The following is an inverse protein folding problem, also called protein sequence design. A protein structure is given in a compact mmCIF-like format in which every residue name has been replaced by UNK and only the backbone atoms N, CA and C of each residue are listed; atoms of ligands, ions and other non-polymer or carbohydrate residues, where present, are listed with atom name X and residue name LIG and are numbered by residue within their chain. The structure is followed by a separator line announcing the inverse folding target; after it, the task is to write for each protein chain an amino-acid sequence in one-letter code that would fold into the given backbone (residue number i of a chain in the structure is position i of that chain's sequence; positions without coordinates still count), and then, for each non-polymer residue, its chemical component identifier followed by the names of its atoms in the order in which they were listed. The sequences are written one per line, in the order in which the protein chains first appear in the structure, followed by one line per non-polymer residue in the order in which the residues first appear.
data_IF_344142956710
#
_entry.id   IF_344142956710
#
_cell.length_a   1.000
_cell.length_b   1.000
_cell.length_c   1.000
_cell.angle_alpha   90.00
_cell.angle_beta   90.00
_cell.angle_gamma   90.00
#
_symmetry.space_group_name_H-M   'P 1'
#
loop_
_entity.id
_entity.type
_entity.pdbx_description
1 polymer ?
#
# COMPACT_ATOMS: atom_id res chain seq x y z
N UNK A 1 59.75 9.38 14.68
CA UNK A 1 58.90 11.01 14.94
C UNK A 1 59.79 11.85 13.68
N UNK A 2 58.79 12.32 12.56
CA UNK A 2 57.91 12.01 12.48
C UNK A 2 57.24 12.51 10.67
N UNK A 3 56.23 11.25 10.43
CA UNK A 3 55.64 10.65 9.16
C UNK A 3 55.03 12.47 8.60
N UNK A 4 54.92 12.67 6.96
CA UNK A 4 54.77 14.12 6.80
C UNK A 4 53.09 13.82 6.56
N UNK A 5 52.27 14.51 7.08
CA UNK A 5 50.75 14.67 6.33
C UNK A 5 50.53 14.80 5.47
N UNK A 6 49.57 14.44 4.57
CA UNK A 6 48.55 15.05 3.88
C UNK A 6 47.70 15.45 3.99
N UNK A 7 47.44 16.56 3.30
CA UNK A 7 45.80 17.12 3.82
C UNK A 7 44.71 16.64 3.35
N UNK A 8 43.81 16.52 4.63
CA UNK A 8 42.13 15.87 4.66
C UNK A 8 41.49 16.44 3.01
N UNK A 9 41.10 16.15 2.42
CA UNK A 9 40.24 16.66 1.05
C UNK A 9 38.54 16.83 2.00
N UNK A 10 37.99 17.77 1.92
CA UNK A 10 37.06 17.94 2.85
C UNK A 10 36.15 17.60 1.10
N UNK A 11 35.16 16.21 1.04
CA UNK A 11 34.53 15.97 0.15
C UNK A 11 33.16 16.94 0.19
N UNK A 12 32.24 17.55 -0.71
CA UNK A 12 31.31 18.33 -1.18
C UNK A 12 30.41 17.40 -0.49
N UNK A 13 28.94 17.50 -0.37
CA UNK A 13 27.70 16.87 -0.14
C UNK A 13 27.61 16.96 -1.57
N UNK A 14 27.12 15.49 -1.69
CA UNK A 14 26.60 15.38 -2.76
C UNK A 14 24.87 15.63 -3.38
N UNK A 15 24.63 16.55 -4.35
CA UNK A 15 23.43 16.85 -5.03
C UNK A 15 22.58 15.57 -5.27
N UNK A 16 21.04 15.75 -4.79
CA UNK A 16 20.33 14.93 -5.18
C UNK A 16 20.05 15.05 -6.58
N UNK A 17 20.32 14.26 -8.01
CA UNK A 17 20.33 14.77 -8.92
C UNK A 17 21.78 13.12 -10.00
N UNK A 18 20.93 12.22 -9.50
CA UNK A 18 21.07 10.73 -10.94
C UNK A 18 21.15 10.01 -9.88
N UNK A 19 19.45 9.83 -10.05
CA UNK A 19 18.93 8.53 -9.97
C UNK A 19 17.43 8.20 -11.34
N UNK A 20 17.82 6.80 -11.70
CA UNK A 20 16.77 6.01 -12.16
C UNK A 20 16.23 6.26 -13.73
N UNK A 21 17.16 6.61 -14.62
CA UNK A 21 16.10 5.68 -16.45
C UNK A 21 16.00 4.82 -15.96
N UNK A 22 14.96 4.04 -15.65
CA UNK A 22 14.74 2.60 -15.36
C UNK A 22 13.12 2.22 -15.55
N UNK A 23 12.92 1.34 -15.91
CA UNK A 23 11.45 1.10 -15.18
C UNK A 23 11.93 0.45 -13.99
N UNK A 24 10.33 0.78 -13.33
CA UNK A 24 10.53 0.43 -11.63
C UNK A 24 11.17 -1.04 -11.03
N UNK A 25 12.30 -1.27 -10.94
CA UNK A 25 12.55 -2.91 -10.50
C UNK A 25 11.64 -2.83 -8.72
N UNK A 26 11.55 -4.70 -9.10
CA UNK A 26 10.85 -4.82 -7.69
C UNK A 26 11.50 -4.36 -6.26
N UNK A 27 12.85 -3.80 -6.45
CA UNK A 27 13.55 -3.09 -5.48
C UNK A 27 12.56 -1.94 -4.89
N UNK A 28 12.50 -0.98 -6.26
CA UNK A 28 11.91 0.46 -5.78
C UNK A 28 9.97 0.33 -5.21
N UNK A 29 9.56 -1.16 -5.48
CA UNK A 29 8.03 -1.58 -4.30
C UNK A 29 8.65 -1.79 -2.83
N UNK A 30 9.73 -2.25 -2.47
CA UNK A 30 10.47 -2.43 -1.52
C UNK A 30 10.36 -1.20 -0.77
N UNK A 31 11.13 -0.07 -1.33
CA UNK A 31 10.83 1.39 -0.76
C UNK A 31 9.64 1.49 0.21
N UNK A 32 8.72 1.29 -0.63
CA UNK A 32 7.36 1.08 -0.74
C UNK A 32 6.64 0.66 0.59
N UNK A 33 7.72 -0.05 1.26
CA UNK A 33 6.25 -1.52 1.90
C UNK A 33 6.70 -0.89 3.45
N UNK A 34 6.02 -1.01 4.21
CA UNK A 34 5.81 -0.33 5.63
C UNK A 34 6.89 -0.93 6.43
N UNK A 35 7.84 0.20 6.67
CA UNK A 35 9.24 0.17 8.11
C UNK A 35 8.81 0.84 9.46
N UNK A 36 7.63 0.21 9.74
CA UNK A 36 7.62 1.15 10.77
C UNK A 36 8.32 1.33 12.02
N UNK A 37 9.65 0.77 12.18
CA UNK A 37 10.47 1.51 12.63
C UNK A 37 11.37 2.49 13.11
N UNK A 38 11.22 3.28 11.03
CA UNK A 38 11.21 4.20 11.21
C UNK A 38 10.44 5.45 10.90
N UNK A 39 9.21 4.86 11.63
CA UNK A 39 8.45 5.75 11.74
C UNK A 39 7.86 6.52 12.80
N UNK A 40 7.53 7.30 13.36
CA UNK A 40 7.18 8.27 14.06
C UNK A 40 5.55 7.72 14.96
N UNK A 41 5.17 6.03 15.00
CA UNK A 41 4.35 5.65 14.64
C UNK A 41 2.55 6.17 14.09
N UNK A 42 3.06 7.25 13.06
CA UNK A 42 1.76 7.94 12.70
C UNK A 42 0.69 7.15 12.77
N UNK A 43 0.31 6.27 11.79
CA UNK A 43 -0.93 4.98 12.22
C UNK A 43 -1.50 5.14 13.00
N UNK A 44 -0.58 5.41 13.82
CA UNK A 44 -1.29 4.90 16.06
C UNK A 44 -1.72 6.18 16.69
N UNK A 45 -1.37 7.32 15.82
CA UNK A 45 -1.56 8.82 16.36
C UNK A 45 -2.87 9.63 15.75
N UNK A 46 -2.08 9.92 14.39
CA UNK A 46 -2.84 10.43 12.98
C UNK A 46 -4.29 10.29 13.20
N UNK A 47 -4.69 8.65 12.88
CA UNK A 47 -6.02 8.30 12.53
C UNK A 47 -6.55 8.43 13.48
N UNK A 48 -8.00 8.64 13.46
CA UNK A 48 -8.84 7.86 14.62
C UNK A 48 -9.19 6.45 14.22
N UNK A 49 -9.34 6.01 15.85
CA UNK A 49 -10.48 4.55 15.57
C UNK A 49 -11.80 5.02 16.03
N UNK A 50 -12.55 4.10 15.33
CA UNK A 50 -14.18 3.45 16.23
C UNK A 50 -14.09 2.23 16.37
N UNK A 51 -14.20 2.26 17.66
CA UNK A 51 -15.28 0.82 18.43
C UNK A 51 -15.83 0.61 17.79
N UNK A 52 -14.68 -1.36 17.51
CA UNK A 52 -15.60 -1.83 15.87
C UNK A 52 -15.55 -3.22 16.17
N UNK A 53 -15.78 -4.20 15.43
CA UNK A 53 -15.20 -5.80 15.49
C UNK A 53 -13.37 -5.00 15.04
N UNK A 54 -13.13 -4.51 14.39
CA UNK A 54 -11.85 -4.27 13.78
C UNK A 54 -11.03 -3.52 14.95
N UNK A 55 -11.42 -2.54 16.34
CA UNK A 55 -10.88 -1.69 17.16
C UNK A 55 -11.38 -2.04 18.63
N UNK A 56 -11.08 -2.52 19.62
CA UNK A 56 -11.75 -2.78 20.91
C UNK A 56 -11.92 -0.88 21.73
N UNK A 57 -11.26 -0.04 20.97
CA UNK A 57 -11.54 0.81 21.91
C UNK A 57 -11.47 2.34 20.80
N UNK A 58 -12.25 3.52 21.00
CA UNK A 58 -12.34 4.45 20.03
C UNK A 58 -11.31 5.18 20.81
N UNK A 59 -10.89 6.25 19.72
CA UNK A 59 -9.21 7.26 19.84
C UNK A 59 -9.79 8.32 18.92
N UNK A 60 -9.65 9.53 19.40
CA UNK A 60 -9.77 10.53 17.95
C UNK A 60 -8.60 10.71 17.39
N UNK A 61 -8.52 11.13 16.39
CA UNK A 61 -7.12 11.43 15.55
C UNK A 61 -6.61 12.72 15.99
N UNK A 62 -4.99 12.69 15.97
CA UNK A 62 -3.99 12.97 16.79
C UNK A 62 -4.04 12.75 18.19
N UNK A 63 -4.47 11.89 18.53
CA UNK A 63 -4.48 11.41 20.31
C UNK A 63 -3.70 9.92 20.06
N UNK A 64 -2.49 9.63 20.70
CA UNK A 64 -1.64 8.74 20.70
C UNK A 64 -2.79 7.18 21.19
N UNK A 65 -2.74 6.32 20.23
CA UNK A 65 -3.05 4.98 20.74
C UNK A 65 -2.05 4.52 22.37
N UNK A 66 -2.98 4.29 23.48
CA UNK A 66 -2.51 3.38 24.62
C UNK A 66 -1.55 2.35 24.01
N UNK A 67 -1.32 1.77 23.36
CA UNK A 67 -0.48 0.47 23.09
C UNK A 67 1.18 1.23 22.37
N UNK A 68 1.01 2.79 21.75
CA UNK A 68 1.81 3.30 21.63
C UNK A 68 2.90 3.87 22.60
N UNK A 69 4.09 2.84 22.47
CA UNK A 69 5.34 3.07 23.31
C UNK A 69 5.48 4.17 23.01
N UNK A 70 7.10 4.62 24.13
CA UNK A 70 7.91 5.85 23.45
C UNK A 70 9.00 5.64 22.47
N UNK A 71 9.48 4.79 21.98
CA UNK A 71 9.85 4.63 20.82
C UNK A 71 9.16 4.39 19.90
N UNK A 72 8.28 4.86 19.77
CA UNK A 72 6.85 4.72 18.61
C UNK A 72 6.26 3.25 18.18
N UNK A 73 6.91 2.24 18.97
CA UNK A 73 6.51 1.03 18.34
C UNK A 73 5.00 0.82 19.36
N UNK A 74 4.56 -0.13 18.80
CA UNK A 74 3.64 -1.03 19.20
C UNK A 74 3.49 -1.60 20.34
N UNK A 75 3.43 -2.00 21.25
CA UNK A 75 3.50 -2.94 22.78
C UNK A 75 2.87 -4.14 22.66
N UNK A 76 1.64 -3.86 21.74
CA UNK A 76 0.93 -5.34 21.52
C UNK A 76 0.85 -6.12 19.83
N UNK A 77 1.97 -5.95 19.45
CA UNK A 77 2.33 -6.02 17.64
C UNK A 77 2.35 -7.35 17.37
N UNK A 78 2.33 -8.22 18.30
CA UNK A 78 2.46 -9.40 17.99
C UNK A 78 0.84 -10.33 18.74
N UNK A 79 0.35 -9.62 19.20
CA UNK A 79 -0.93 -9.83 19.62
C UNK A 79 -2.10 -9.12 19.30
N UNK A 80 -2.13 -7.99 18.11
CA UNK A 80 -2.93 -7.36 17.87
C UNK A 80 -4.51 -7.86 17.64
N UNK A 81 -4.54 -8.50 17.16
CA UNK A 81 -5.95 -9.27 16.30
C UNK A 81 -6.32 -10.37 17.72
N UNK A 82 -5.43 -11.15 18.76
CA UNK A 82 -6.74 -11.15 20.26
C UNK A 82 -6.87 -10.06 20.92
N UNK A 83 -6.37 -9.24 20.76
CA UNK A 83 -6.75 -8.13 21.69
C UNK A 83 -7.09 -6.63 21.48
N UNK A 84 -8.04 -7.24 19.89
CA UNK A 84 -9.20 -6.36 19.50
C UNK A 84 -8.76 -5.63 18.46
N UNK A 85 -7.36 -5.59 18.24
CA UNK A 85 -6.69 -4.55 16.83
C UNK A 85 -6.62 -5.38 15.77
N UNK A 86 -7.54 -5.95 14.97
CA UNK A 86 -7.51 -6.46 14.04
C UNK A 86 -7.20 -5.75 12.31
N UNK A 87 -8.00 -4.42 13.14
CA UNK A 87 -7.94 -3.02 12.11
C UNK A 87 -6.29 -2.33 11.90
N UNK A 88 -5.30 -2.81 13.13
CA UNK A 88 -3.94 -2.69 12.33
C UNK A 88 -3.50 -3.50 11.66
N UNK A 89 -3.70 -4.46 11.84
CA UNK A 89 -3.14 -5.70 10.65
C UNK A 89 -3.82 -6.26 9.37
N UNK A 90 -4.78 -5.04 8.92
CA UNK A 90 -5.37 -4.81 7.26
C UNK A 90 -4.74 -3.58 7.11
N UNK A 91 -3.97 -3.12 7.69
CA UNK A 91 -4.10 -1.26 7.31
C UNK A 91 -2.37 -1.58 6.63
N UNK A 92 -2.11 -0.54 5.43
CA UNK A 92 -0.99 0.04 5.39
C UNK A 92 -0.70 0.90 4.56
N UNK A 93 0.07 1.93 5.49
CA UNK A 93 0.88 3.45 4.26
C UNK A 93 1.42 3.42 3.07
N UNK A 94 1.78 1.80 2.60
CA UNK A 94 3.19 2.23 1.75
C UNK A 94 3.93 2.73 1.92
N UNK A 95 4.83 2.83 3.15
CA UNK A 95 5.27 3.09 3.51
C UNK A 95 5.52 4.94 3.78
N UNK A 96 4.57 5.41 3.76
CA UNK A 96 4.39 6.72 3.53
C UNK A 96 4.55 7.28 5.62
N UNK A 97 4.49 6.36 6.41
CA UNK A 97 4.51 6.57 7.97
C UNK A 97 6.48 6.91 7.91
N UNK A 98 6.94 6.02 7.21
CA UNK A 98 9.09 6.64 7.26
C UNK A 98 9.04 7.96 6.21
N UNK A 99 7.99 7.72 5.22
CA UNK A 99 8.48 9.31 4.48
C UNK A 99 8.63 10.54 5.21
N UNK A 100 6.86 10.29 5.78
CA UNK A 100 6.74 11.54 6.75
C UNK A 100 7.73 11.86 7.77
N UNK A 101 8.12 10.54 8.41
CA UNK A 101 9.12 10.87 9.65
C UNK A 101 10.77 11.25 9.19
N UNK A 102 11.43 10.67 8.23
CA UNK A 102 12.76 10.65 7.97
C UNK A 102 12.71 11.76 7.19
N UNK A 103 11.95 11.66 6.11
CA UNK A 103 12.06 12.76 4.56
C UNK A 103 11.79 13.95 4.96
N UNK A 104 10.49 13.57 5.44
CA UNK A 104 9.44 14.81 5.02
C UNK A 104 9.33 16.23 6.36
N UNK A 105 9.48 15.36 7.32
CA UNK A 105 10.30 16.09 9.15
C UNK A 105 11.47 16.12 9.01
N UNK A 106 12.79 15.23 8.59
CA UNK A 106 13.81 15.44 8.76
C UNK A 106 14.18 14.86 10.04
N UNK A 107 13.41 13.81 10.55
CA UNK A 107 13.86 12.97 11.43
C UNK A 107 13.30 13.62 13.02
N UNK A 108 12.30 14.30 12.60
CA UNK A 108 12.23 15.42 14.00
C UNK A 108 10.69 14.83 13.96
N UNK A 109 10.52 14.15 15.42
CA UNK A 109 9.05 13.68 16.12
C UNK A 109 8.15 14.56 16.42
N UNK A 110 7.27 14.45 16.16
CA UNK A 110 5.68 14.72 16.69
C UNK A 110 5.94 15.16 18.22
N UNK A 111 6.72 14.49 18.67
CA UNK A 111 6.84 14.28 20.36
C UNK A 111 8.13 15.00 20.93
N UNK A 112 9.23 15.25 19.84
CA UNK A 112 10.18 16.65 19.84
C UNK A 112 10.02 18.21 19.31
N UNK A 113 8.97 18.24 18.38
CA UNK A 113 8.50 19.31 18.09
C UNK A 113 6.67 19.20 18.11
N UNK A 114 6.29 19.33 19.54
CA UNK A 114 4.80 19.72 19.52
C UNK A 114 3.97 20.71 18.91
N UNK A 115 4.49 21.80 18.15
CA UNK A 115 3.92 22.62 17.52
C UNK A 115 3.70 22.46 16.13
N UNK A 116 4.45 21.19 15.52
CA UNK A 116 4.11 20.75 14.36
C UNK A 116 3.73 19.69 13.92
N UNK A 117 3.67 19.28 15.48
CA UNK A 117 2.82 17.58 15.30
C UNK A 117 1.18 17.60 13.87
N UNK A 118 0.33 18.64 14.10
CA UNK A 118 -0.82 18.26 13.68
C UNK A 118 -0.63 18.55 12.15
N UNK A 119 0.47 19.41 11.99
CA UNK A 119 0.86 19.03 10.53
C UNK A 119 1.34 17.87 9.91
N UNK A 120 2.18 17.66 11.04
CA UNK A 120 2.65 15.98 10.59
C UNK A 120 1.70 14.80 10.75
N UNK A 121 0.61 15.24 10.72
CA UNK A 121 -0.52 14.41 11.00
C UNK A 121 -1.47 14.29 10.31
N UNK A 122 -1.75 15.86 9.47
CA UNK A 122 -2.41 16.51 8.41
C UNK A 122 -2.13 15.74 6.84
N UNK A 123 -0.57 16.21 6.78
CA UNK A 123 0.46 15.39 5.84
C UNK A 123 0.50 14.06 5.80
N UNK A 124 0.34 13.13 6.87
CA UNK A 124 0.77 11.85 6.66
C UNK A 124 -0.30 11.15 5.76
N UNK A 125 -1.96 11.33 5.74
CA UNK A 125 -2.65 10.49 4.73
C UNK A 125 -2.53 11.24 3.56
N UNK A 126 -2.15 12.30 3.23
CA UNK A 126 -1.74 12.54 1.91
C UNK A 126 -0.49 11.98 1.42
N UNK A 127 0.24 11.69 1.99
CA UNK A 127 1.28 10.88 1.65
C UNK A 127 1.03 9.54 1.71
N UNK A 128 0.08 9.22 2.22
CA UNK A 128 -0.50 7.40 2.23
C UNK A 128 -1.12 7.32 0.64
N UNK A 129 -1.33 8.32 0.37
CA UNK A 129 -2.07 8.37 -0.84
C UNK A 129 -1.64 8.60 -1.86
N UNK A 130 -0.53 9.30 -2.16
CA UNK A 130 0.29 9.43 -3.64
C UNK A 130 1.17 7.67 -3.36
N UNK A 131 2.03 7.43 -2.08
CA UNK A 131 2.02 6.30 -2.07
C UNK A 131 1.69 4.96 -2.38
N UNK A 132 0.61 4.77 -2.05
CA UNK A 132 -0.59 3.99 -2.84
C UNK A 132 -0.64 3.84 -4.10
N UNK A 133 -0.82 5.49 -4.86
CA UNK A 133 -0.70 5.45 -5.98
C UNK A 133 0.71 5.29 -7.08
N UNK A 134 2.16 5.10 -6.15
CA UNK A 134 3.05 5.24 -6.54
C UNK A 134 3.28 3.04 -6.67
N UNK A 135 2.81 2.78 -5.74
CA UNK A 135 2.91 1.30 -5.82
C UNK A 135 1.94 0.81 -6.85
N UNK A 136 0.74 1.34 -7.68
CA UNK A 136 -0.01 0.63 -8.35
C UNK A 136 0.70 0.95 -9.51
N UNK A 137 1.28 2.31 -9.43
CA UNK A 137 2.02 2.82 -10.70
C UNK A 137 3.39 1.45 -11.38
N UNK A 138 3.61 1.08 -10.39
CA UNK A 138 5.36 0.20 -9.78
C UNK A 138 4.64 -1.07 -10.65
N UNK A 139 3.73 -1.41 -10.01
CA UNK A 139 3.12 -2.91 -10.42
C UNK A 139 3.01 -2.70 -11.85
N UNK A 140 2.35 -1.54 -12.47
CA UNK A 140 1.91 -1.69 -13.86
C UNK A 140 3.13 -0.99 -14.59
N UNK A 141 4.14 -0.91 -14.22
CA UNK A 141 5.30 -0.98 -15.33
C UNK A 141 5.85 -1.99 -15.41
N UNK A 142 6.05 -2.61 -14.30
CA UNK A 142 6.45 -4.47 -14.54
C UNK A 142 5.38 -5.20 -15.40
N UNK A 143 4.13 -4.87 -15.71
CA UNK A 143 3.57 -5.70 -16.32
C UNK A 143 3.81 -5.90 -18.19
N UNK A 144 4.32 -7.27 -18.15
CA UNK A 144 4.84 -6.82 -20.12
C UNK A 144 3.60 -6.59 -20.79
N UNK A 145 2.27 -6.71 -20.31
CA UNK A 145 1.23 -6.24 -21.88
C UNK A 145 0.91 -5.24 -21.86
N UNK A 146 1.14 -4.25 -20.80
CA UNK A 146 1.09 -2.97 -20.48
C UNK A 146 2.48 -2.56 -21.26
N UNK A 147 3.49 -3.06 -21.90
CA UNK A 147 4.72 -2.04 -22.61
C UNK A 147 4.08 -0.77 -23.43
N UNK A 148 2.79 -0.58 -23.86
CA UNK A 148 2.52 0.46 -25.11
C UNK A 148 2.23 1.54 -23.85
N UNK A 149 2.32 1.52 -22.66
CA UNK A 149 1.68 2.16 -21.73
C UNK A 149 2.67 2.82 -21.17
N UNK A 150 4.36 2.52 -21.40
CA UNK A 150 5.15 2.37 -20.19
C UNK A 150 5.74 4.20 -20.14
N UNK A 151 5.50 4.76 -21.66
CA UNK A 151 5.46 6.26 -21.13
C UNK A 151 5.14 7.16 -20.08
N UNK A 152 4.29 6.96 -20.77
CA UNK A 152 2.78 7.65 -19.78
C UNK A 152 2.64 7.00 -18.14
N UNK A 153 2.94 5.85 -17.96
CA UNK A 153 3.03 5.22 -16.65
C UNK A 153 4.26 5.72 -15.91
N UNK A 154 5.34 5.75 -16.67
CA UNK A 154 6.64 6.64 -16.27
C UNK A 154 6.69 8.16 -15.45
N UNK A 155 5.86 9.04 -16.77
CA UNK A 155 5.21 10.00 -16.46
C UNK A 155 4.26 10.11 -15.10
N UNK A 156 3.50 9.30 -15.10
CA UNK A 156 2.62 9.18 -13.68
C UNK A 156 3.33 9.02 -12.77
N UNK A 157 4.39 8.14 -12.94
CA UNK A 157 5.31 7.73 -11.34
C UNK A 157 5.82 8.96 -11.18
N UNK A 158 6.82 9.33 -11.65
CA UNK A 158 8.21 10.16 -11.97
C UNK A 158 6.92 11.90 -11.21
N UNK A 159 6.07 11.81 -11.85
CA UNK A 159 4.79 13.18 -10.97
C UNK A 159 4.17 12.89 -9.84
N UNK A 160 3.95 11.52 -9.32
CA UNK A 160 3.79 11.33 -8.32
C UNK A 160 4.81 11.36 -7.41
N UNK A 161 5.63 10.86 -7.39
CA UNK A 161 7.17 10.90 -6.45
C UNK A 161 7.24 12.35 -6.36
N UNK A 162 7.03 13.35 -7.25
CA UNK A 162 7.33 14.84 -7.23
C UNK A 162 6.61 15.05 -6.22
N UNK A 163 5.55 14.80 -6.34
CA UNK A 163 4.15 15.43 -5.18
C UNK A 163 4.52 15.33 -3.81
N UNK A 164 5.24 13.78 -3.97
CA UNK A 164 5.62 12.95 -2.28
C UNK A 164 6.46 14.18 -1.15
N UNK A 165 6.99 14.21 -2.73
CA UNK A 165 8.89 15.53 -2.02
C UNK A 165 8.40 16.49 -1.78
N UNK A 166 7.53 17.50 -1.99
CA UNK A 166 7.02 18.39 -1.60
C UNK A 166 6.60 18.97 -0.25
N UNK A 167 7.41 20.53 0.28
CA UNK A 167 7.35 20.58 1.60
C UNK A 167 5.81 20.58 2.05
N UNK A 168 6.17 20.49 3.85
CA UNK A 168 4.80 20.09 4.26
C UNK A 168 3.85 20.62 4.32
N UNK A 169 3.86 21.79 3.80
CA UNK A 169 2.70 23.06 3.66
C UNK A 169 2.25 23.28 2.33
N UNK A 170 2.84 22.32 1.06
CA UNK A 170 2.02 21.99 -0.08
C UNK A 170 2.13 21.04 -0.68
N UNK A 171 2.11 20.19 0.72
CA UNK A 171 1.50 18.80 0.51
C UNK A 171 -0.02 19.10 1.16
N UNK A 172 0.26 19.46 2.15
CA UNK A 172 -1.61 19.77 2.66
C UNK A 172 -2.60 20.43 1.52
N UNK A 173 -1.67 21.13 0.27
CA UNK A 173 -2.28 22.42 -0.10
C UNK A 173 -2.76 20.83 -2.14
N UNK A 174 -1.83 19.68 -1.81
CA UNK A 174 -1.71 18.95 -3.09
C UNK A 174 -3.15 18.13 -3.46
N UNK A 175 -3.49 18.67 -5.05
CA UNK A 175 -4.80 17.83 -5.41
C UNK A 175 -4.66 16.50 -5.60
N UNK A 176 -4.72 15.58 -4.14
CA UNK A 176 -4.28 13.72 -4.71
C UNK A 176 -5.66 13.70 -5.66
N UNK A 177 -6.68 14.06 -5.85
CA UNK A 177 -8.04 13.81 -6.32
C UNK A 177 -7.53 13.65 -7.81
N UNK A 178 -7.44 15.29 -8.43
CA UNK A 178 -7.14 15.04 -9.41
C UNK A 178 -5.76 14.10 -9.72
N UNK A 179 -5.05 13.93 -9.10
CA UNK A 179 -3.49 13.16 -9.29
C UNK A 179 -3.88 11.36 -9.86
N UNK A 180 -4.83 11.23 -8.58
CA UNK A 180 -5.37 9.64 -8.53
C UNK A 180 -6.21 9.52 -9.53
N UNK A 181 -6.79 10.48 -10.50
CA UNK A 181 -7.96 10.35 -11.40
C UNK A 181 -7.05 10.54 -12.54
N UNK A 182 -6.01 11.19 -12.84
CA UNK A 182 -4.87 10.34 -13.77
C UNK A 182 -4.49 9.14 -13.93
N UNK A 183 -4.16 8.81 -12.61
CA UNK A 183 -3.39 7.85 -12.83
C UNK A 183 -4.53 6.24 -12.83
N UNK A 184 -5.32 6.00 -12.42
CA UNK A 184 -6.83 5.37 -12.49
C UNK A 184 -6.80 5.44 -13.79
N UNK A 185 -7.00 5.85 -14.36
CA UNK A 185 -7.34 6.29 -16.17
C UNK A 185 -6.22 4.92 -16.56
N UNK A 186 -4.96 5.49 -16.63
CA UNK A 186 -4.12 4.56 -16.63
C UNK A 186 -4.26 3.03 -16.51
N UNK A 187 -4.20 3.16 -15.21
CA UNK A 187 -4.47 1.62 -14.03
C UNK A 187 -5.77 0.62 -15.20
N UNK A 188 -6.70 1.57 -15.49
CA UNK A 188 -7.72 0.59 -16.59
C UNK A 188 -7.33 0.30 -17.79
N UNK A 189 -6.22 1.04 -18.12
CA UNK A 189 -6.22 0.86 -19.37
C UNK A 189 -4.95 -0.54 -19.32
N UNK A 190 -4.11 -0.07 -18.47
CA UNK A 190 -3.15 -1.57 -18.22
C UNK A 190 -4.13 -2.69 -17.65
N UNK A 191 -5.15 -2.31 -17.22
CA UNK A 191 -6.27 -4.44 -16.67
C UNK A 191 -6.58 -4.87 -18.26
N UNK A 192 -6.71 -3.50 -18.79
CA UNK A 192 -7.74 -4.16 -19.74
C UNK A 192 -6.81 -4.58 -20.88
N UNK A 193 -5.36 -4.69 -20.83
CA UNK A 193 -4.49 -4.84 -21.85
C UNK A 193 -3.58 -6.66 -21.14
N UNK A 194 -3.65 -6.40 -19.77
CA UNK A 194 -3.24 -7.71 -18.93
C UNK A 194 -4.22 -8.84 -19.22
N UNK A 195 -5.35 -8.55 -18.84
CA UNK A 195 -6.74 -9.00 -18.65
C UNK A 195 -7.49 -9.62 -20.33
N UNK A 196 -7.27 -9.00 -21.43
CA UNK A 196 -7.14 -9.31 -23.36
C UNK A 196 -6.14 -10.59 -23.39
N UNK A 197 -5.12 -11.27 -22.24
CA UNK A 197 -4.54 -12.66 -22.73
C UNK A 197 -5.48 -13.37 -22.64
N UNK A 198 -6.11 -13.29 -21.67
CA UNK A 198 -7.52 -14.55 -21.00
C UNK A 198 -8.46 -14.92 -22.42
N UNK A 199 -8.06 -15.86 -23.10
CA UNK A 199 -9.60 -16.47 -23.76
C UNK A 199 -11.37 -16.66 -23.35
N UNK A 200 -11.93 -15.90 -24.28
CA UNK A 200 -13.46 -15.74 -24.13
C UNK A 200 -13.82 -14.38 -23.28
N UNK A 201 -15.03 -14.43 -23.09
CA UNK A 201 -15.83 -13.46 -22.39
C UNK A 201 -15.35 -13.02 -20.86
N UNK A 202 -15.05 -12.06 -20.84
CA UNK A 202 -14.34 -11.69 -19.38
C UNK A 202 -15.44 -11.37 -18.60
N UNK A 203 -15.65 -11.65 -16.90
CA UNK A 203 -16.91 -10.81 -16.57
C UNK A 203 -15.81 -9.25 -16.18
N UNK A 204 -16.91 -8.40 -16.01
CA UNK A 204 -17.20 -7.21 -15.58
C UNK A 204 -18.00 -7.11 -14.24
N UNK A 205 -17.26 -6.87 -12.69
CA UNK A 205 -18.15 -6.71 -11.66
C UNK A 205 -17.29 -5.76 -10.86
N UNK A 206 -17.02 -4.60 -11.63
CA UNK A 206 -16.60 -3.51 -11.20
C UNK A 206 -17.98 -2.79 -10.28
N UNK A 207 -17.76 -2.63 -9.06
CA UNK A 207 -18.36 -2.08 -8.15
C UNK A 207 -19.59 -3.11 -7.75
N UNK A 208 -19.60 -4.47 -8.44
CA UNK A 208 -20.62 -5.52 -7.99
C UNK A 208 -20.58 -5.42 -6.31
N UNK A 209 -21.90 -5.41 -6.09
CA UNK A 209 -22.10 -5.97 -4.80
C UNK A 209 -22.38 -7.30 -4.67
N UNK A 210 -21.38 -8.18 -3.57
CA UNK A 210 -21.12 -9.63 -3.99
C UNK A 210 -20.47 -10.31 -2.53
N UNK A 211 -21.77 -9.46 -1.52
CA UNK A 211 -21.52 -9.82 -0.04
C UNK A 211 -22.03 -11.39 0.04
N UNK A 212 -21.32 -11.78 0.96
CA UNK A 212 -21.96 -13.32 1.58
C UNK A 212 -22.13 -14.03 -0.17
N UNK A 213 -21.49 -13.42 -1.08
CA UNK A 213 -21.78 -14.24 -2.22
C UNK A 213 -21.11 -16.21 -2.43
N UNK A 214 -21.92 -16.72 -2.63
CA UNK A 214 -20.88 -18.12 -2.95
C UNK A 214 -20.79 -17.97 -4.90
N UNK A 215 -19.51 -18.22 -4.43
CA UNK A 215 -18.34 -18.26 -5.49
C UNK A 215 -17.46 -19.16 -5.59
N UNK A 216 -17.63 -20.30 -5.14
CA UNK A 216 -16.72 -21.18 -4.77
C UNK A 216 -16.74 -21.94 -6.29
N UNK A 217 -14.84 -22.05 -6.35
CA UNK A 217 -14.65 -22.88 -7.66
C UNK A 217 -15.16 -22.23 -8.86
N UNK A 218 -15.50 -20.50 -8.82
CA UNK A 218 -16.10 -19.75 -10.02
C UNK A 218 -15.15 -19.77 -11.04
N UNK A 219 -15.01 -19.60 -11.83
CA UNK A 219 -13.98 -19.19 -12.96
C UNK A 219 -14.09 -17.51 -13.16
N UNK A 220 -13.10 -16.57 -12.21
CA UNK A 220 -13.35 -15.06 -12.14
C UNK A 220 -11.74 -15.09 -13.06
N UNK A 221 -11.08 -15.66 -13.74
CA UNK A 221 -10.11 -15.61 -14.87
C UNK A 221 -9.94 -14.11 -15.51
N UNK A 222 -9.61 -13.11 -15.67
CA UNK A 222 -9.05 -12.08 -16.41
C UNK A 222 -10.27 -11.07 -15.74
N UNK A 223 -11.42 -11.30 -14.54
CA UNK A 223 -12.46 -10.59 -14.37
C UNK A 223 -11.88 -9.38 -13.74
N UNK A 224 -12.61 -7.94 -14.01
CA UNK A 224 -12.43 -6.81 -13.36
C UNK A 224 -13.43 -6.84 -12.40
N UNK A 225 -13.13 -6.84 -10.88
CA UNK A 225 -13.61 -7.02 -9.16
C UNK A 225 -13.31 -5.86 -8.69
N UNK A 226 -13.17 -4.49 -9.79
CA UNK A 226 -12.45 -2.74 -9.33
C UNK A 226 -13.17 -2.48 -8.47
N UNK A 227 -13.65 -2.44 -6.94
CA UNK A 227 -14.31 -1.64 -5.80
C UNK A 227 -15.10 -2.74 -5.70
N UNK A 228 -15.43 -4.03 -6.01
CA UNK A 228 -16.29 -4.97 -6.17
C UNK A 228 -16.26 -5.09 -3.98
N UNK A 229 -17.59 -5.29 -3.61
CA UNK A 229 -18.09 -5.78 -2.27
C UNK A 229 -18.26 -6.93 -2.17
N UNK A 230 -17.02 -7.70 -1.90
CA UNK A 230 -16.60 -9.33 -1.68
C UNK A 230 -16.80 -9.74 0.04
N UNK A 231 -17.65 -8.82 0.50
CA UNK A 231 -16.88 -9.04 2.19
C UNK A 231 -17.85 -10.31 2.29
N UNK A 232 -17.38 -11.75 3.24
CA UNK A 232 -17.88 -12.55 3.53
C UNK A 232 -18.21 -13.34 2.27
N UNK A 233 -17.15 -13.34 0.93
CA UNK A 233 -18.05 -14.10 -0.17
C UNK A 233 -17.40 -15.17 0.47
N UNK A 234 -17.48 -16.50 -0.23
CA UNK A 234 -16.68 -17.86 -0.61
C UNK A 234 -16.32 -17.58 -1.90
N UNK A 235 -15.26 -17.74 -2.09
CA UNK A 235 -14.39 -17.68 -3.12
C UNK A 235 -13.35 -18.79 -2.65
N UNK A 236 -13.56 -20.04 -1.95
CA UNK A 236 -12.98 -21.19 -1.98
C UNK A 236 -12.96 -21.90 -3.07
N UNK A 237 -11.21 -22.41 -3.69
CA UNK A 237 -11.31 -22.91 -4.88
C UNK A 237 -11.18 -21.92 -6.07
N UNK A 238 -11.85 -20.97 -6.34
CA UNK A 238 -11.89 -20.01 -7.23
C UNK A 238 -10.59 -19.49 -8.37
N UNK A 239 -10.97 -19.52 -9.42
CA UNK A 239 -10.03 -19.11 -10.05
C UNK A 239 -9.76 -17.91 -10.48
N UNK A 240 -8.90 -16.98 -9.89
CA UNK A 240 -8.99 -15.40 -10.10
C UNK A 240 -7.67 -14.97 -10.79
N UNK A 241 -7.14 -15.81 -11.81
CA UNK A 241 -5.67 -15.50 -12.31
C UNK A 241 -6.01 -14.01 -13.28
N UNK A 242 -5.02 -13.33 -13.02
CA UNK A 242 -5.30 -12.32 -14.07
C UNK A 242 -6.26 -10.95 -13.51
N UNK A 243 -7.19 -11.36 -12.42
CA UNK A 243 -8.39 -10.53 -12.24
C UNK A 243 -7.76 -8.97 -11.60
N UNK A 244 -8.47 -8.16 -12.15
CA UNK A 244 -8.19 -7.08 -11.64
C UNK A 244 -9.05 -6.57 -10.36
N UNK A 245 -8.11 -6.14 -9.15
CA UNK A 245 -8.87 -6.35 -7.99
C UNK A 245 -8.53 -5.25 -7.19
N UNK A 246 -7.93 -3.83 -8.18
CA UNK A 246 -7.84 -2.63 -7.41
C UNK A 246 -9.09 -1.99 -6.30
N UNK A 247 -9.01 -1.44 -4.97
CA UNK A 247 -10.26 -1.30 -4.15
C UNK A 247 -11.12 -2.50 -4.37
N UNK A 248 -11.45 -3.43 -4.61
CA UNK A 248 -12.41 -5.08 -4.00
C UNK A 248 -12.10 -4.93 -2.61
N UNK A 249 -13.41 -4.75 -1.61
CA UNK A 249 -13.38 -4.89 -0.15
C UNK A 249 -13.47 -6.72 -0.02
N UNK A 250 -12.24 -6.83 0.44
CA UNK A 250 -12.39 -8.80 0.80
C UNK A 250 -12.26 -9.37 2.11
N UNK A 251 -12.82 -7.88 2.96
CA UNK A 251 -13.11 -8.56 4.37
C UNK A 251 -13.65 -9.79 4.78
N UNK A 252 -13.29 -10.54 5.23
CA UNK A 252 -13.96 -12.05 5.68
C UNK A 252 -14.09 -12.78 4.10
N UNK A 253 -13.57 -12.48 3.14
CA UNK A 253 -13.77 -13.19 1.90
C UNK A 253 -12.99 -14.71 2.03
N UNK A 254 -13.56 -15.69 1.68
CA UNK A 254 -12.93 -17.04 1.67
C UNK A 254 -12.32 -17.33 0.60
N UNK A 255 -10.58 -17.47 0.39
CA UNK A 255 -9.92 -17.70 -0.64
C UNK A 255 -8.75 -18.59 -0.27
N UNK A 256 -9.76 -19.84 0.51
CA UNK A 256 -9.37 -21.14 0.58
C UNK A 256 -9.13 -22.19 -0.67
N UNK A 257 -7.87 -22.54 -1.05
CA UNK A 257 -7.73 -23.24 -2.55
C UNK A 257 -7.79 -22.34 -3.40
N UNK A 258 -7.60 -20.68 -3.30
CA UNK A 258 -8.27 -20.32 -4.54
C UNK A 258 -6.85 -20.07 -5.39
N UNK A 259 -6.88 -19.82 -6.11
CA UNK A 259 -5.83 -19.33 -7.78
C UNK A 259 -5.72 -17.79 -7.99
N UNK A 260 -4.76 -16.66 -7.69
CA UNK A 260 -5.05 -15.47 -7.41
C UNK A 260 -3.43 -15.42 -8.41
N UNK A 261 -2.93 -16.50 -9.03
CA UNK A 261 -1.95 -16.44 -9.65
C UNK A 261 -1.96 -15.18 -10.89
N UNK A 262 -0.66 -14.38 -10.68
CA UNK A 262 -0.82 -12.92 -11.79
C UNK A 262 -2.10 -11.70 -11.77
N UNK A 263 -3.26 -12.28 -10.62
CA UNK A 263 -4.16 -11.18 -10.20
C UNK A 263 -3.43 -9.88 -10.19
N UNK A 264 -4.07 -8.81 -10.44
CA UNK A 264 -2.99 -7.15 -10.41
C UNK A 264 -3.58 -6.30 -9.39
N UNK A 265 -3.08 -5.68 -9.07
CA UNK A 265 -3.67 -4.85 -7.92
C UNK A 265 -4.47 -4.87 -6.96
N UNK A 266 -3.60 -5.89 -6.63
CA UNK A 266 -3.92 -7.09 -5.07
C UNK A 266 -3.10 -6.78 -4.38
N UNK A 267 -3.38 -6.05 -3.14
CA UNK A 267 -2.10 -5.51 -1.97
C UNK A 267 -2.66 -6.03 -0.93
N UNK A 268 -1.87 -5.99 -0.26
CA UNK A 268 -1.30 -6.90 1.39
C UNK A 268 -2.61 -6.73 2.30
N UNK A 269 -2.83 -5.59 2.60
CA UNK A 269 -3.89 -4.93 3.52
C UNK A 269 -5.22 -6.22 2.74
N UNK A 270 -5.70 -6.40 1.37
CA UNK A 270 -6.87 -6.62 1.19
C UNK A 270 -6.62 -8.34 1.41
N UNK A 271 -5.03 -9.25 1.44
CA UNK A 271 -4.81 -10.38 1.84
C UNK A 271 -5.11 -10.45 3.20
N UNK A 272 -4.77 -9.66 4.18
CA UNK A 272 -4.46 -9.56 5.92
C UNK A 272 -6.59 -9.50 6.17
N UNK A 273 -6.91 -9.01 5.04
CA UNK A 273 -8.58 -9.16 5.29
C UNK A 273 -9.15 -10.31 5.47
N UNK A 274 -9.11 -10.68 4.33
CA UNK A 274 -9.58 -11.96 4.27
C UNK A 274 -8.98 -13.54 4.85
N UNK A 275 -9.68 -14.94 4.68
CA UNK A 275 -9.28 -15.66 4.87
C UNK A 275 -8.95 -16.48 3.51
N UNK A 276 -8.22 -17.45 3.79
CA UNK A 276 -7.13 -18.41 2.89
C UNK A 276 -6.52 -19.76 3.89
N UNK A 277 -5.92 -20.26 3.27
CA UNK A 277 -5.16 -21.84 3.43
C UNK A 277 -3.61 -22.23 2.74
N UNK A 278 -3.01 -22.91 3.35
CA UNK A 278 -1.37 -23.17 2.44
C UNK A 278 -2.21 -23.37 0.76
N UNK A 279 -3.13 -23.65 0.10
CA UNK A 279 -3.40 -24.48 -0.90
C UNK A 279 -3.75 -23.06 -1.53
N UNK A 280 -4.19 -22.04 -1.20
CA UNK A 280 -4.30 -20.35 -1.94
C UNK A 280 -3.08 -19.97 -2.26
N UNK A 281 -3.29 -19.61 -3.94
CA UNK A 281 -1.94 -19.27 -4.29
C UNK A 281 -1.97 -17.91 -4.62
N UNK A 282 -0.39 -17.49 -3.95
CA UNK A 282 -0.68 -16.04 -4.50
C UNK A 282 0.52 -15.45 -5.47
N UNK A 283 0.21 -13.78 -5.64
CA UNK A 283 1.42 -13.27 -6.58
C UNK A 283 2.52 -13.29 -5.89
N UNK A 284 3.82 -13.86 -6.80
CA UNK A 284 5.25 -13.44 -5.50
C UNK A 284 5.61 -12.05 -4.63
N UNK A 285 4.59 -11.18 -5.27
CA UNK A 285 5.27 -9.95 -4.27
C UNK A 285 4.20 -9.61 -3.15
N UNK A 286 3.02 -10.90 -2.64
CA UNK A 286 2.16 -10.71 -1.75
C UNK A 286 3.14 -11.70 -0.78
N UNK A 287 2.38 -11.43 0.72
CA UNK A 287 2.91 -13.10 1.56
C UNK A 287 1.36 -13.47 2.20
N UNK A 288 2.12 -14.38 2.64
CA UNK A 288 0.49 -15.08 2.94
C UNK A 288 0.50 -14.52 4.20
N UNK A 289 -0.39 -14.20 4.64
CA UNK A 289 -1.03 -14.10 6.08
C UNK A 289 -0.95 -14.75 7.48
N UNK A 290 -0.27 -14.43 8.24
CA UNK A 290 0.26 -15.59 9.68
C UNK A 290 -0.84 -15.91 10.09
N UNK A 291 -2.10 -15.36 9.90
CA UNK A 291 -3.50 -15.71 10.37
C UNK A 291 -4.47 -17.02 9.88
N UNK A 292 -4.08 -16.91 8.72
CA UNK A 292 -4.20 -18.09 7.78
C UNK A 292 -3.93 -19.42 8.17
N UNK A 293 -4.96 -20.72 8.14
CA UNK A 293 -5.00 -22.18 8.38
C UNK A 293 -3.44 -22.48 7.49
N UNK A 294 -2.80 -23.08 7.69
CA UNK A 294 -1.68 -24.31 7.32
C UNK A 294 -2.36 -25.31 6.33
#
# INVERSE_FOLDING_TARGET
MPGRGAPLSKGKPGTVSDIRQGAPSDRDRLELRGQCGDCFGLCCVALPFAASADFAVNKDAGTPCGNLREDFGCGIHARLRPEGFSGCTVYDCFGAGQKVSQVTFGGRSWRQDPQRARQMFDVFPVVRQLHELLWYLGEALGLGPARSLRGELRAALEETERLSLQAPEDLQNTDVGAQRARVNALLLRTSELVRAQVKGKKKDRRGADLIGAALRGANLQGASLRGAYLIAADLSGADLRLADLIGADLRDADLSGADLTGSIFLTQPQLNAARGDGRTKLPPSLERPAHWSV
#
